data_IF_076041752342
#
_entry.id   IF_076041752342
#
_cell.length_a   1.000
_cell.length_b   1.000
_cell.length_c   1.000
_cell.angle_alpha   90.00
_cell.angle_beta   90.00
_cell.angle_gamma   90.00
#
_symmetry.space_group_name_H-M   'P 1'
#
loop_
_entity.id
_entity.type
_entity.pdbx_description
1 polymer ?
#
# COMPACT_ATOMS: atom_id res chain seq x y z
N UNK A 1 3.84 22.69 73.35
CA UNK A 1 5.45 22.53 72.47
C UNK A 1 4.83 23.19 71.38
N UNK A 2 5.26 24.32 71.08
CA UNK A 2 5.05 24.94 69.72
C UNK A 2 5.83 24.85 68.83
N UNK A 3 5.54 24.31 67.65
CA UNK A 3 6.14 23.58 66.35
C UNK A 3 6.47 25.31 65.78
N UNK A 4 8.25 25.32 65.95
CA UNK A 4 8.83 25.78 65.01
C UNK A 4 8.68 25.61 63.59
N UNK A 5 8.11 26.35 62.63
CA UNK A 5 7.76 26.64 61.24
C UNK A 5 8.59 27.32 60.47
N UNK A 6 10.22 26.59 59.96
CA UNK A 6 10.68 27.50 58.86
C UNK A 6 11.41 26.88 57.77
N UNK A 7 11.77 28.18 56.83
CA UNK A 7 11.90 27.88 55.59
C UNK A 7 12.92 26.68 55.06
N UNK A 8 12.24 26.00 54.09
CA UNK A 8 12.78 24.30 53.58
C UNK A 8 13.89 24.68 53.32
N UNK A 9 14.72 26.10 53.19
CA UNK A 9 16.30 26.69 52.81
C UNK A 9 17.01 26.09 53.81
N UNK A 10 18.11 25.29 53.37
CA UNK A 10 19.06 25.33 54.53
C UNK A 10 19.71 26.98 55.06
N UNK A 11 19.75 27.09 56.13
CA UNK A 11 20.47 28.73 56.23
C UNK A 11 19.42 29.84 56.59
N UNK A 12 18.36 29.38 55.89
CA UNK A 12 17.68 30.82 55.88
C UNK A 12 16.78 30.83 57.41
N UNK A 13 16.84 31.90 57.31
CA UNK A 13 16.50 32.31 58.57
C UNK A 13 14.77 33.64 58.61
N UNK A 14 14.04 33.62 57.15
CA UNK A 14 13.65 34.38 57.15
C UNK A 14 11.79 33.76 57.38
N UNK A 15 11.11 34.51 57.47
CA UNK A 15 10.20 34.19 58.24
C UNK A 15 8.92 33.45 56.88
N UNK A 16 8.42 32.75 57.17
CA UNK A 16 7.95 31.93 56.50
C UNK A 16 6.33 32.33 55.88
N UNK A 17 6.55 32.61 54.42
CA UNK A 17 5.33 32.90 53.72
C UNK A 17 4.33 31.97 53.50
N UNK A 18 5.01 31.00 53.54
CA UNK A 18 3.08 30.17 52.97
C UNK A 18 3.81 28.99 52.64
N UNK A 19 3.35 27.36 51.96
CA UNK A 19 3.41 26.51 51.85
C UNK A 19 3.42 26.20 50.32
N UNK A 20 4.30 25.55 49.91
CA UNK A 20 4.32 24.92 48.42
C UNK A 20 3.45 23.85 48.04
N UNK A 21 2.43 24.22 47.08
CA UNK A 21 1.76 23.71 46.45
C UNK A 21 2.09 22.43 45.47
N UNK A 22 3.21 22.33 45.41
CA UNK A 22 4.05 21.72 44.45
C UNK A 22 3.68 21.84 42.88
N UNK A 23 4.67 21.41 42.13
CA UNK A 23 4.30 21.12 40.37
C UNK A 23 4.14 19.28 40.48
N UNK A 24 3.13 18.78 39.85
CA UNK A 24 2.98 17.47 39.56
C UNK A 24 2.49 16.69 40.63
N UNK A 25 2.86 17.27 41.99
CA UNK A 25 2.94 16.41 43.24
C UNK A 25 2.89 17.43 44.11
N UNK A 26 2.39 17.31 45.37
CA UNK A 26 2.26 17.78 46.78
C UNK A 26 3.50 17.80 47.18
N UNK A 27 4.24 19.39 47.31
CA UNK A 27 5.42 19.60 47.80
C UNK A 27 5.72 19.77 49.19
N UNK A 28 4.21 20.37 49.53
CA UNK A 28 4.16 20.34 51.17
C UNK A 28 5.69 21.26 52.28
N UNK A 29 6.41 21.20 51.50
CA UNK A 29 7.41 22.33 52.28
C UNK A 29 7.00 24.05 52.01
N UNK A 30 7.56 24.72 53.35
CA UNK A 30 7.66 25.62 54.08
C UNK A 30 8.57 26.97 53.45
N UNK A 31 8.28 27.86 52.72
CA UNK A 31 9.01 28.67 52.12
C UNK A 31 8.67 30.30 52.51
N UNK A 32 10.11 31.13 52.48
CA UNK A 32 9.77 32.24 53.02
C UNK A 32 9.91 33.01 52.03
N UNK A 33 9.65 34.60 51.24
CA UNK A 33 9.60 35.55 50.23
C UNK A 33 10.82 35.45 49.33
N UNK A 34 11.86 34.97 49.37
CA UNK A 34 13.25 35.07 48.50
C UNK A 34 13.22 33.67 48.00
N UNK A 35 12.76 32.54 48.48
CA UNK A 35 12.99 30.86 48.37
C UNK A 35 11.41 30.76 47.73
N UNK A 36 10.84 31.42 46.92
CA UNK A 36 9.76 31.56 46.04
C UNK A 36 9.32 31.89 45.03
N UNK A 37 8.61 30.94 44.44
CA UNK A 37 8.57 32.03 42.42
C UNK A 37 7.01 31.68 43.44
N UNK A 38 6.07 32.91 43.15
CA UNK A 38 4.35 32.70 43.12
C UNK A 38 4.11 31.94 44.51
N UNK A 39 3.31 30.58 44.07
CA UNK A 39 3.24 29.73 45.12
C UNK A 39 3.83 28.26 45.55
N UNK A 40 5.32 28.62 44.61
CA UNK A 40 6.24 27.16 44.57
C UNK A 40 7.03 27.61 45.41
N UNK A 41 7.88 26.35 46.09
CA UNK A 41 8.90 26.76 46.51
C UNK A 41 10.29 27.11 44.77
N UNK A 42 11.33 27.59 45.63
CA UNK A 42 12.44 27.54 44.51
C UNK A 42 12.34 26.28 43.49
N UNK A 43 12.44 24.83 44.16
CA UNK A 43 13.08 23.98 43.70
C UNK A 43 11.54 23.01 42.21
N UNK A 44 10.42 23.25 43.10
CA UNK A 44 9.10 23.17 42.15
C UNK A 44 9.02 23.99 41.26
N UNK A 45 9.41 25.25 41.40
CA UNK A 45 9.23 26.79 40.84
C UNK A 45 9.97 25.99 38.91
N UNK A 46 11.67 25.88 39.79
CA UNK A 46 12.29 25.09 38.44
C UNK A 46 12.45 24.24 38.17
N UNK A 47 11.99 22.75 38.41
CA UNK A 47 11.12 21.86 37.83
C UNK A 47 9.96 22.58 36.72
N UNK A 48 8.82 23.48 37.17
CA UNK A 48 7.98 23.79 36.39
C UNK A 48 8.38 24.36 35.10
N UNK A 49 9.27 25.38 35.28
CA UNK A 49 10.13 25.65 34.01
C UNK A 49 11.02 24.70 33.03
N UNK A 50 11.72 23.86 33.90
CA UNK A 50 12.15 22.79 32.89
C UNK A 50 11.29 21.63 31.93
N UNK A 51 10.18 21.62 33.12
CA UNK A 51 9.27 20.41 32.07
C UNK A 51 8.25 21.07 31.41
N UNK A 52 7.91 22.93 31.22
CA UNK A 52 7.42 23.32 29.94
C UNK A 52 8.31 23.70 29.10
N UNK A 53 9.56 24.00 29.35
CA UNK A 53 10.76 23.79 28.58
C UNK A 53 10.48 22.90 27.28
N UNK A 54 10.93 21.46 28.37
CA UNK A 54 10.48 20.48 27.37
C UNK A 54 9.06 19.78 26.86
N UNK A 55 7.74 20.27 26.96
CA UNK A 55 6.90 20.30 26.54
C UNK A 55 6.82 21.15 25.86
N UNK A 56 7.24 22.26 25.84
CA UNK A 56 7.37 23.22 24.35
C UNK A 56 8.41 23.06 23.08
N UNK A 57 9.36 22.30 23.65
CA UNK A 57 10.64 21.76 22.79
C UNK A 57 9.76 20.39 22.00
N UNK A 58 9.42 19.47 22.79
CA UNK A 58 8.82 18.46 22.29
C UNK A 58 7.37 18.74 21.58
N UNK A 59 6.54 19.72 21.62
CA UNK A 59 5.45 20.51 20.92
C UNK A 59 6.39 20.53 19.55
N UNK A 60 7.40 21.58 19.61
CA UNK A 60 7.81 22.22 18.28
C UNK A 60 8.91 20.87 17.23
N UNK A 61 8.96 20.22 18.01
CA UNK A 61 9.76 18.99 17.00
C UNK A 61 8.12 18.15 16.57
N UNK A 62 7.46 17.97 17.44
CA UNK A 62 6.35 17.41 16.32
C UNK A 62 5.82 18.20 15.86
N UNK A 63 5.76 19.74 15.26
CA UNK A 63 5.27 20.36 14.52
C UNK A 63 6.43 20.56 13.51
N UNK A 64 7.78 20.10 13.28
CA UNK A 64 8.69 20.12 12.29
C UNK A 64 8.30 18.86 11.96
N UNK A 65 8.35 17.68 12.34
CA UNK A 65 8.21 16.35 12.11
C UNK A 65 6.96 16.56 10.91
N UNK A 66 6.28 17.23 11.45
CA UNK A 66 4.82 17.06 10.71
C UNK A 66 4.90 17.87 9.42
N UNK A 67 5.34 18.93 9.59
CA UNK A 67 5.64 19.79 8.19
C UNK A 67 6.75 19.17 7.44
N UNK A 68 7.78 18.42 7.69
CA UNK A 68 8.72 17.22 7.04
C UNK A 68 7.92 16.44 6.47
N UNK A 69 6.99 15.84 7.12
CA UNK A 69 6.26 14.23 6.58
C UNK A 69 4.81 15.19 5.37
N UNK A 70 3.98 16.23 5.48
CA UNK A 70 3.45 16.79 4.24
C UNK A 70 4.39 17.38 2.94
N UNK A 71 5.99 18.02 3.16
CA UNK A 71 6.67 18.08 2.35
C UNK A 71 7.01 16.66 1.37
N UNK A 72 7.47 15.66 1.98
CA UNK A 72 7.70 14.32 1.64
C UNK A 72 6.41 13.85 1.10
N UNK A 73 5.37 13.59 1.45
CA UNK A 73 4.12 13.17 0.64
C UNK A 73 3.85 14.25 -0.45
N UNK A 74 3.65 15.42 -0.86
CA UNK A 74 3.52 16.08 -2.00
C UNK A 74 5.08 16.01 -2.81
N UNK A 75 6.28 15.99 -2.64
CA UNK A 75 7.54 15.04 -3.70
C UNK A 75 6.66 13.93 -3.93
N UNK A 76 6.47 13.04 -3.25
CA UNK A 76 6.27 11.65 -3.58
C UNK A 76 4.97 11.82 -4.48
N UNK A 77 3.93 12.57 -4.33
CA UNK A 77 2.51 12.89 -5.37
C UNK A 77 3.17 13.22 -6.80
N UNK A 78 4.46 14.26 -6.46
CA UNK A 78 4.76 14.88 -7.82
C UNK A 78 5.62 13.94 -8.33
N UNK A 79 6.40 13.22 -7.74
CA UNK A 79 6.69 12.13 -8.52
C UNK A 79 6.34 10.92 -9.15
N UNK A 80 4.90 10.84 -8.53
CA UNK A 80 4.28 9.81 -8.96
C UNK A 80 3.46 10.17 -10.29
N UNK A 81 2.96 11.24 -10.25
CA UNK A 81 1.98 11.94 -11.51
C UNK A 81 2.74 12.41 -12.40
N UNK A 82 4.59 12.57 -11.85
CA UNK A 82 5.52 12.58 -13.36
C UNK A 82 4.98 11.81 -14.57
N UNK A 83 4.68 12.80 -15.53
CA UNK A 83 4.29 11.61 -16.61
C UNK A 83 5.68 11.54 -17.59
N UNK A 84 5.94 10.64 -17.15
CA UNK A 84 7.69 9.96 -17.83
C UNK A 84 6.80 9.71 -19.20
N UNK A 85 7.45 10.54 -20.45
CA UNK A 85 6.76 10.29 -21.80
C UNK A 85 7.43 8.75 -22.28
N UNK A 86 6.65 7.78 -21.99
CA UNK A 86 6.60 6.62 -22.66
C UNK A 86 6.69 6.54 -24.44
N UNK A 87 8.10 6.00 -24.59
CA UNK A 87 7.79 6.40 -26.42
C UNK A 87 6.88 6.08 -26.73
N UNK A 88 6.06 6.73 -27.77
CA UNK A 88 4.75 6.02 -28.21
C UNK A 88 5.29 5.23 -28.81
N UNK A 89 5.23 4.03 -28.77
CA UNK A 89 5.58 2.80 -29.58
C UNK A 89 3.85 2.58 -30.29
N UNK A 90 3.52 3.22 -31.43
CA UNK A 90 2.32 2.68 -32.06
C UNK A 90 2.47 0.92 -32.38
N UNK A 91 2.10 0.66 -31.19
CA UNK A 91 1.49 -0.83 -30.98
C UNK A 91 0.22 -1.06 -31.97
N UNK A 92 -0.10 -1.29 -32.71
CA UNK A 92 -1.54 -1.78 -33.03
C UNK A 92 -1.95 -2.67 -32.63
N UNK A 93 -1.66 -2.71 -30.91
CA UNK A 93 -2.50 -3.75 -30.14
C UNK A 93 -3.83 -3.95 -30.51
N UNK A 94 -4.81 -3.28 -30.45
CA UNK A 94 -6.13 -3.45 -30.88
C UNK A 94 -6.14 -4.32 -32.42
N UNK A 95 -5.22 -4.55 -33.65
CA UNK A 95 -5.30 -4.99 -34.23
C UNK A 95 -4.63 -6.52 -34.28
N UNK A 96 -3.95 -6.79 -33.33
CA UNK A 96 -3.07 -8.08 -32.85
C UNK A 96 -3.96 -8.91 -31.88
N UNK A 97 -4.78 -7.74 -31.03
CA UNK A 97 -5.72 -8.60 -30.08
C UNK A 97 -7.26 -9.03 -31.14
N UNK A 98 -7.76 -8.38 -32.15
CA UNK A 98 -8.64 -8.64 -33.11
C UNK A 98 -8.09 -10.36 -33.93
N UNK A 99 -6.86 -10.23 -34.02
CA UNK A 99 -6.15 -10.96 -34.86
C UNK A 99 -6.44 -12.41 -33.97
N UNK A 100 -5.47 -12.29 -32.81
CA UNK A 100 -5.68 -13.29 -32.13
C UNK A 100 -7.22 -13.66 -31.71
N UNK A 101 -8.22 -12.77 -31.40
CA UNK A 101 -9.30 -13.21 -31.00
C UNK A 101 -10.05 -14.04 -31.70
N UNK A 102 -9.61 -13.54 -33.42
CA UNK A 102 -10.21 -14.21 -34.85
C UNK A 102 -9.84 -15.40 -34.58
N UNK A 103 -8.63 -15.92 -34.58
CA UNK A 103 -7.96 -17.25 -34.50
C UNK A 103 -8.87 -17.96 -33.40
N UNK A 104 -9.04 -17.40 -31.90
CA UNK A 104 -9.35 -18.55 -31.23
C UNK A 104 -10.67 -18.71 -31.63
N UNK A 105 -11.59 -17.88 -32.19
CA UNK A 105 -12.98 -18.54 -32.29
C UNK A 105 -13.02 -19.43 -33.56
N UNK A 106 -12.63 -18.94 -34.68
CA UNK A 106 -12.12 -19.90 -35.77
C UNK A 106 -11.91 -21.54 -35.02
N UNK A 107 -10.85 -21.27 -34.39
CA UNK A 107 -10.20 -22.63 -33.86
C UNK A 107 -10.97 -23.30 -32.72
N UNK A 108 -12.32 -22.68 -32.14
CA UNK A 108 -13.12 -23.14 -31.35
C UNK A 108 -14.47 -23.98 -32.06
N UNK A 109 -14.67 -23.04 -33.10
CA UNK A 109 -15.70 -23.51 -34.20
C UNK A 109 -15.26 -24.38 -34.89
N UNK A 110 -14.10 -24.67 -35.50
CA UNK A 110 -13.52 -26.00 -35.96
C UNK A 110 -13.81 -27.28 -34.79
N UNK A 111 -13.10 -27.07 -33.81
CA UNK A 111 -13.13 -27.89 -33.17
C UNK A 111 -14.75 -28.87 -32.50
N UNK A 112 -15.58 -27.67 -32.67
CA UNK A 112 -17.18 -27.82 -32.31
C UNK A 112 -17.67 -28.90 -33.20
N UNK A 113 -17.25 -27.90 -34.91
CA UNK A 113 -17.65 -28.94 -35.88
C UNK A 113 -17.22 -30.62 -36.04
N UNK A 114 -15.56 -30.84 -35.71
CA UNK A 114 -15.22 -31.88 -35.63
C UNK A 114 -16.06 -32.61 -34.80
N UNK A 115 -16.18 -32.17 -33.28
CA UNK A 115 -17.27 -33.40 -32.53
C UNK A 115 -18.72 -33.79 -33.10
N UNK A 116 -19.24 -32.24 -33.73
CA UNK A 116 -20.37 -32.76 -34.05
C UNK A 116 -20.70 -33.98 -34.96
N UNK A 117 -19.65 -33.77 -36.08
CA UNK A 117 -19.38 -34.98 -37.17
C UNK A 117 -19.05 -35.37 -36.39
N UNK A 118 -18.24 -36.45 -35.91
CA UNK A 118 -18.21 -37.50 -34.92
C UNK A 118 -19.04 -38.28 -34.31
N UNK A 119 -20.21 -37.52 -33.08
CA UNK A 119 -21.24 -37.82 -32.67
C UNK A 119 -22.72 -38.02 -33.81
N UNK A 120 -22.41 -37.38 -35.28
CA UNK A 120 -23.75 -37.88 -36.07
C UNK A 120 -23.29 -38.73 -37.09
N UNK A 121 -22.10 -39.66 -36.30
CA UNK A 121 -21.87 -41.03 -37.28
C UNK A 121 -23.02 -41.84 -36.94
N UNK A 122 -23.79 -42.53 -37.89
CA UNK A 122 -24.81 -43.56 -37.70
C UNK A 122 -24.19 -44.66 -37.07
N UNK A 123 -24.64 -45.41 -35.87
CA UNK A 123 -24.22 -46.78 -35.06
C UNK A 123 -23.70 -47.77 -36.38
N UNK A 124 -24.35 -48.20 -37.24
CA UNK A 124 -24.61 -48.88 -38.48
C UNK A 124 -23.15 -49.74 -38.71
N UNK A 125 -22.12 -48.66 -38.67
CA UNK A 125 -21.06 -48.46 -39.69
C UNK A 125 -19.71 -48.82 -38.96
N UNK A 126 -19.63 -49.70 -36.85
CA UNK A 126 -18.87 -49.94 -36.50
C UNK A 126 -18.09 -51.19 -36.15
N UNK A 127 -18.53 -51.68 -37.51
CA UNK A 127 -17.68 -53.04 -37.83
C UNK A 127 -16.91 -53.14 -38.63
N UNK A 128 -16.57 -51.57 -39.73
CA UNK A 128 -15.63 -51.81 -40.78
C UNK A 128 -13.97 -51.84 -40.55
N UNK A 129 -14.02 -52.49 -41.34
CA UNK A 129 -12.22 -52.65 -41.34
C UNK A 129 -11.16 -52.14 -40.56
N UNK A 130 -10.10 -52.59 -39.98
CA UNK A 130 -9.37 -51.80 -39.52
C UNK A 130 -8.80 -50.49 -40.09
N UNK A 131 -8.57 -50.16 -41.14
CA UNK A 131 -8.22 -49.27 -42.04
C UNK A 131 -9.16 -48.14 -41.70
N UNK A 132 -10.76 -48.03 -41.79
CA UNK A 132 -11.42 -46.93 -41.33
C UNK A 132 -11.04 -46.80 -39.79
N UNK A 133 -10.74 -47.01 -38.84
CA UNK A 133 -10.57 -47.24 -37.72
C UNK A 133 -8.84 -45.93 -37.44
N UNK A 134 -8.40 -46.56 -38.64
CA UNK A 134 -6.76 -45.38 -38.55
C UNK A 134 -7.22 -44.50 -39.68
N UNK A 135 -7.88 -44.58 -40.35
CA UNK A 135 -8.54 -42.72 -41.46
C UNK A 135 -9.15 -42.11 -40.08
N UNK A 136 -9.44 -42.53 -39.15
CA UNK A 136 -10.14 -41.91 -37.93
C UNK A 136 -9.13 -41.16 -37.03
N UNK A 137 -8.44 -42.15 -36.98
CA UNK A 137 -7.28 -42.13 -35.65
C UNK A 137 -6.47 -40.91 -36.14
N UNK A 138 -5.62 -40.82 -38.01
CA UNK A 138 -5.42 -39.81 -38.58
C UNK A 138 -5.75 -38.81 -38.69
N UNK A 139 -7.19 -38.75 -38.78
CA UNK A 139 -8.03 -37.45 -38.22
C UNK A 139 -7.83 -36.71 -37.41
N UNK A 140 -7.91 -37.00 -36.75
CA UNK A 140 -7.77 -36.90 -35.06
C UNK A 140 -6.42 -36.16 -34.84
N UNK A 141 -5.27 -37.39 -35.40
CA UNK A 141 -3.89 -36.35 -34.74
C UNK A 141 -3.60 -35.17 -35.87
N UNK A 142 -4.48 -34.71 -36.95
CA UNK A 142 -4.05 -33.59 -37.95
C UNK A 142 -4.77 -32.98 -37.47
N UNK A 143 -6.40 -32.86 -36.86
CA UNK A 143 -6.57 -31.77 -36.26
C UNK A 143 -6.17 -31.44 -35.04
N UNK A 144 -5.38 -32.22 -34.36
CA UNK A 144 -5.29 -32.12 -33.17
C UNK A 144 -3.57 -31.09 -33.19
N UNK A 145 -2.43 -31.85 -33.75
CA UNK A 145 -1.92 -31.30 -34.74
C UNK A 145 -1.89 -29.51 -34.80
N UNK A 146 -2.79 -29.22 -35.67
CA UNK A 146 -3.68 -28.03 -36.40
C UNK A 146 -3.88 -27.24 -35.08
N UNK A 147 -4.22 -27.75 -34.31
CA UNK A 147 -5.05 -27.17 -32.82
C UNK A 147 -3.46 -26.52 -31.87
N UNK A 148 -2.17 -27.15 -31.60
CA UNK A 148 -1.06 -27.17 -31.20
C UNK A 148 -0.01 -26.45 -32.10
N UNK A 149 -0.52 -26.53 -32.87
CA UNK A 149 0.33 -25.86 -34.10
C UNK A 149 -0.53 -24.04 -34.35
N UNK A 150 -1.62 -24.36 -34.19
CA UNK A 150 -2.17 -22.88 -33.97
C UNK A 150 -2.29 -22.19 -32.42
N UNK A 151 -1.43 -22.80 -31.85
CA UNK A 151 -1.02 -22.18 -30.36
C UNK A 151 0.08 -21.23 -30.49
N UNK A 152 1.09 -21.19 -31.07
CA UNK A 152 2.50 -20.55 -31.18
C UNK A 152 1.58 -19.17 -31.49
N UNK A 153 0.65 -19.46 -32.47
CA UNK A 153 0.44 -18.00 -33.03
C UNK A 153 -0.66 -16.97 -31.86
N UNK A 154 -1.20 -17.46 -31.01
CA UNK A 154 -1.65 -16.72 -29.80
C UNK A 154 -0.83 -16.67 -28.71
N UNK A 155 0.35 -17.90 -28.87
CA UNK A 155 0.85 -17.50 -27.42
C UNK A 155 2.14 -16.66 -27.38
N UNK A 156 2.59 -16.82 -28.35
CA UNK A 156 4.11 -15.51 -29.18
C UNK A 156 3.47 -14.08 -28.44
N UNK A 157 2.63 -13.70 -29.18
CA UNK A 157 2.07 -12.30 -28.78
C UNK A 157 1.59 -11.53 -27.57
N UNK A 158 1.15 -12.49 -26.74
CA UNK A 158 0.78 -12.73 -25.08
C UNK A 158 2.15 -12.53 -24.67
N UNK A 159 3.00 -13.17 -24.77
CA UNK A 159 4.45 -13.67 -23.90
C UNK A 159 5.46 -12.43 -24.77
N UNK A 160 5.32 -11.86 -25.77
CA UNK A 160 5.68 -10.53 -26.02
C UNK A 160 5.27 -9.37 -25.45
N UNK A 161 4.20 -9.26 -25.50
CA UNK A 161 3.05 -8.42 -24.70
C UNK A 161 3.52 -8.13 -23.40
N UNK A 162 3.78 -9.15 -22.15
CA UNK A 162 4.01 -9.31 -20.87
C UNK A 162 5.30 -8.74 -21.10
N UNK A 163 6.37 -9.21 -21.14
CA UNK A 163 7.86 -8.61 -22.21
C UNK A 163 7.88 -7.59 -22.48
N UNK A 164 7.14 -6.89 -23.26
CA UNK A 164 6.77 -5.67 -23.90
C UNK A 164 6.60 -4.38 -22.55
N UNK A 165 5.44 -4.83 -21.49
CA UNK A 165 4.87 -4.65 -20.10
C UNK A 165 6.42 -4.64 -19.07
N UNK A 166 6.93 -5.37 -19.04
CA UNK A 166 7.84 -5.39 -18.16
C UNK A 166 8.97 -4.49 -18.45
N UNK A 167 9.26 -4.46 -19.73
CA UNK A 167 10.54 -3.32 -20.09
C UNK A 167 9.91 -1.93 -20.14
N UNK A 168 9.09 -1.97 -20.37
CA UNK A 168 8.19 -0.07 -19.92
C UNK A 168 7.96 0.13 -18.36
N UNK A 169 7.78 -0.71 -17.95
CA UNK A 169 7.80 -0.91 -16.03
C UNK A 169 9.31 -0.34 -15.64
N UNK A 170 10.39 -1.43 -16.25
CA UNK A 170 11.44 -1.30 -15.73
C UNK A 170 12.01 -0.16 -16.08
N UNK A 171 11.89 0.58 -17.42
CA UNK A 171 12.59 1.88 -17.59
C UNK A 171 11.98 3.21 -16.98
N UNK A 172 10.62 2.97 -16.44
CA UNK A 172 9.60 3.54 -15.87
C UNK A 172 10.50 3.83 -14.31
N UNK A 173 10.84 2.23 -13.35
CA UNK A 173 11.19 2.40 -12.50
C UNK A 173 12.79 3.00 -12.52
N UNK A 174 13.63 3.29 -13.56
CA UNK A 174 14.60 3.66 -13.47
C UNK A 174 14.86 4.74 -13.48
N UNK A 175 14.14 5.55 -14.05
CA UNK A 175 13.68 7.24 -13.93
C UNK A 175 13.25 7.44 -12.40
N UNK A 176 12.24 6.95 -12.06
CA UNK A 176 11.88 7.13 -10.46
C UNK A 176 12.94 6.82 -10.24
N UNK A 177 13.96 5.63 -9.67
CA UNK A 177 14.87 5.40 -8.48
C UNK A 177 15.93 6.66 -9.16
N UNK A 178 16.52 7.31 -10.24
CA UNK A 178 16.78 8.31 -10.40
C UNK A 178 16.74 9.97 -9.78
N UNK A 179 15.27 9.83 -10.04
CA UNK A 179 14.52 11.06 -9.53
C UNK A 179 14.73 10.81 -7.65
N UNK A 180 14.23 10.41 -7.24
CA UNK A 180 14.23 10.00 -6.21
C UNK A 180 15.23 9.72 -5.50
N UNK A 181 16.33 9.16 -6.14
CA UNK A 181 18.09 9.34 -5.63
C UNK A 181 18.64 11.20 -5.53
N UNK A 182 18.01 11.51 -6.81
CA UNK A 182 18.75 12.80 -6.41
C UNK A 182 17.63 13.79 -5.47
N UNK A 183 16.45 13.03 -4.77
CA UNK A 183 15.99 14.05 -3.99
C UNK A 183 16.39 13.51 -2.32
N UNK A 184 16.82 12.33 -2.39
CA UNK A 184 18.03 12.25 -1.14
C UNK A 184 18.80 12.87 -0.85
N UNK A 185 19.62 13.16 -1.87
CA UNK A 185 20.76 14.05 -2.16
C UNK A 185 20.35 15.51 -1.29
N UNK A 186 19.13 15.96 -1.98
CA UNK A 186 18.54 17.23 -0.74
C UNK A 186 18.17 17.13 0.15
N UNK A 187 17.57 15.44 0.43
CA UNK A 187 16.34 15.59 1.78
C UNK A 187 16.81 13.91 1.77
N UNK A 188 17.65 13.85 2.76
CA UNK A 188 17.88 12.88 3.43
C UNK A 188 16.57 12.01 4.56
N UNK A 189 16.49 10.72 3.83
CA UNK A 189 15.63 9.75 4.42
C UNK A 189 14.36 9.90 3.59
N UNK A 190 14.35 10.35 2.07
CA UNK A 190 13.39 10.42 1.30
C UNK A 190 13.59 8.97 0.79
N UNK A 191 14.54 8.19 0.43
CA UNK A 191 13.70 6.69 -0.09
C UNK A 191 13.62 6.00 1.13
N UNK A 192 13.76 6.31 2.38
CA UNK A 192 13.03 4.91 3.22
C UNK A 192 11.80 5.36 3.20
N UNK A 193 11.09 6.76 3.55
CA UNK A 193 9.67 7.26 2.89
C UNK A 193 9.48 6.49 2.14
N UNK A 194 9.69 6.90 0.98
CA UNK A 194 9.23 6.92 -0.55
C UNK A 194 9.04 4.67 -0.78
N UNK A 195 9.85 4.38 0.15
CA UNK A 195 9.41 2.74 -0.23
C UNK A 195 8.42 2.13 0.39
N UNK A 196 8.29 2.87 2.11
CA UNK A 196 7.49 2.62 2.83
C UNK A 196 5.63 3.56 2.16
N UNK A 197 5.72 4.31 1.68
CA UNK A 197 4.55 5.21 0.79
C UNK A 197 3.98 4.11 -0.39
N UNK A 198 5.22 3.92 -1.00
CA UNK A 198 4.96 2.80 -1.95
C UNK A 198 4.30 1.65 -1.97
N UNK A 199 4.96 1.07 -1.03
CA UNK A 199 4.31 -0.39 -0.23
C UNK A 199 2.53 -0.33 0.08
N UNK A 200 2.28 0.99 0.97
CA UNK A 200 1.08 1.69 1.95
C UNK A 200 0.55 1.35 0.09
N UNK A 201 0.53 2.22 -0.95
CA UNK A 201 -0.28 2.70 -2.26
C UNK A 201 0.05 1.62 -3.17
N UNK A 202 0.48 0.52 -2.94
CA UNK A 202 0.43 -0.64 -3.10
C UNK A 202 -0.95 -1.86 -2.57
N UNK A 203 -0.48 -1.74 -1.24
CA UNK A 203 -1.39 -2.81 -0.26
C UNK A 203 -2.72 -2.17 -0.19
N UNK A 204 -3.17 -0.64 -0.43
CA UNK A 204 -4.41 0.16 -0.93
C UNK A 204 -5.06 -0.20 -2.42
N UNK A 205 -4.44 -0.05 -2.93
CA UNK A 205 -4.73 -0.52 -4.45
C UNK A 205 -5.12 -1.93 -4.52
N UNK A 206 -4.23 -2.98 -3.78
CA UNK A 206 -4.83 -4.37 -3.29
C UNK A 206 -6.28 -4.61 -2.91
N UNK A 207 -6.53 -3.62 -1.64
CA UNK A 207 -7.64 -3.91 -1.40
C UNK A 207 -8.56 -3.32 -1.87
N UNK A 208 -8.79 -1.89 -2.71
CA UNK A 208 -9.59 -1.74 -3.31
C UNK A 208 -9.91 -2.92 -4.88
N UNK A 209 -8.92 -3.28 -5.10
CA UNK A 209 -9.11 -4.21 -6.21
C UNK A 209 -9.93 -5.90 -5.73
N UNK A 210 -9.61 -6.33 -4.26
CA UNK A 210 -10.43 -7.42 -4.08
C UNK A 210 -11.53 -6.53 -3.30
N UNK A 211 -11.89 -5.50 -2.99
CA UNK A 211 -13.33 -4.85 -2.87
C UNK A 211 -13.88 -5.05 -4.18
N UNK A 212 -13.57 -4.61 -5.04
CA UNK A 212 -14.09 -4.52 -6.62
C UNK A 212 -14.16 -5.67 -6.92
N UNK A 213 -13.56 -6.82 -6.65
CA UNK A 213 -13.32 -8.33 -7.51
C UNK A 213 -14.72 -8.95 -6.76
N UNK A 214 -14.59 -8.21 -5.07
CA UNK A 214 -15.88 -8.71 -4.28
C UNK A 214 -17.42 -8.16 -4.74
N UNK A 215 -17.09 -7.14 -4.78
CA UNK A 215 -18.32 -6.60 -5.31
C UNK A 215 -18.58 -7.04 -6.81
N UNK A 216 -18.38 -7.22 -7.95
CA UNK A 216 -18.56 -7.99 -9.26
C UNK A 216 -18.82 -9.59 -8.85
N UNK A 217 -18.15 -10.53 -7.83
CA UNK A 217 -18.33 -11.39 -7.77
C UNK A 217 -19.70 -11.57 -6.66
N UNK A 218 -20.19 -10.37 -5.94
CA UNK A 218 -21.57 -10.54 -5.30
C UNK A 218 -22.62 -9.96 -5.83
N UNK A 219 -22.66 -8.95 -7.22
CA UNK A 219 -23.44 -8.85 -8.15
C UNK A 219 -23.43 -10.08 -8.88
N UNK A 220 -22.39 -11.09 -9.42
CA UNK A 220 -23.06 -12.13 -10.15
C UNK A 220 -23.31 -13.04 -9.63
N UNK A 221 -22.84 -12.78 -7.93
CA UNK A 221 -23.07 -13.90 -7.14
C UNK A 221 -24.62 -13.95 -6.44
N UNK A 222 -25.09 -12.49 -6.97
CA UNK A 222 -26.84 -12.15 -6.20
C UNK A 222 -27.38 -12.17 -7.17
N UNK A 223 -27.37 -11.81 -8.77
CA UNK A 223 -28.14 -12.38 -9.64
C UNK A 223 -28.06 -13.75 -9.84
N UNK A 224 -27.29 -14.80 -9.28
CA UNK A 224 -27.52 -16.46 -9.09
C UNK A 224 -27.99 -16.40 -7.30
N UNK A 225 -28.24 -15.81 -6.61
CA UNK A 225 -28.39 -15.83 -5.53
C UNK A 225 -29.10 -14.67 -4.70
N UNK A 226 -30.36 -14.34 -4.74
CA UNK A 226 -31.19 -13.55 -3.72
C UNK A 226 -30.76 -13.21 -2.38
N UNK A 227 -30.48 -12.17 -2.07
CA UNK A 227 -30.85 -11.39 -0.33
C UNK A 227 -29.32 -11.71 0.23
N UNK A 228 -28.45 -10.87 0.82
CA UNK A 228 -28.55 -10.86 2.18
C UNK A 228 -27.34 -9.54 2.14
N UNK A 229 -26.94 -8.13 2.30
CA UNK A 229 -25.57 -7.83 2.36
C UNK A 229 -25.22 -7.66 3.98
N UNK A 230 -23.65 -7.38 3.38
CA UNK A 230 -23.20 -7.02 4.69
C UNK A 230 -22.29 -5.61 4.64
N UNK A 231 -22.23 -4.60 5.43
CA UNK A 231 -20.93 -3.23 5.48
C UNK A 231 -19.50 -3.64 6.18
N UNK A 232 -19.19 -3.27 5.02
CA UNK A 232 -17.40 -3.14 5.12
C UNK A 232 -16.72 -1.93 6.13
N UNK A 233 -15.94 -2.88 7.05
CA UNK A 233 -15.05 -2.08 8.52
C UNK A 233 -14.30 -0.63 8.12
N UNK A 234 -14.27 0.21 8.97
CA UNK A 234 -13.47 1.20 8.93
C UNK A 234 -11.99 1.34 10.38
N UNK A 235 -11.63 0.06 10.35
CA UNK A 235 -10.97 0.09 11.38
C UNK A 235 -8.98 -0.09 10.57
N UNK A 236 -8.59 -0.54 9.73
CA UNK A 236 -7.77 -0.28 9.06
C UNK A 236 -6.62 0.98 8.92
N UNK A 237 -7.34 2.09 8.69
CA UNK A 237 -6.47 3.31 8.51
C UNK A 237 -5.49 3.39 10.02
N UNK A 238 -5.96 3.62 11.12
CA UNK A 238 -5.60 3.80 12.04
C UNK A 238 -4.12 2.84 12.74
N UNK A 239 -4.39 1.82 12.07
CA UNK A 239 -3.04 0.94 12.60
C UNK A 239 -2.31 1.08 11.68
N UNK A 240 -2.35 1.60 10.35
CA UNK A 240 -1.31 1.86 9.84
C UNK A 240 -0.21 3.42 10.39
N UNK A 241 -0.90 4.10 10.78
CA UNK A 241 -0.75 5.70 10.46
C UNK A 241 -0.38 5.68 12.82
N UNK A 242 0.02 4.46 13.31
CA UNK A 242 0.27 4.11 14.22
C UNK A 242 1.35 3.45 14.09
N UNK A 243 1.80 2.64 13.51
CA UNK A 243 3.59 2.00 12.58
C UNK A 243 4.33 3.32 12.34
N UNK A 244 3.93 4.31 11.30
CA UNK A 244 4.54 4.88 10.82
C UNK A 244 5.43 6.05 11.73
N UNK A 245 4.68 6.18 12.81
CA UNK A 245 4.43 6.80 13.83
C UNK A 245 5.83 7.02 14.62
N UNK A 246 5.89 5.17 15.29
CA UNK A 246 6.63 5.05 16.07
C UNK A 246 7.96 4.62 15.52
N UNK A 247 7.93 4.12 14.19
CA UNK A 247 9.12 4.35 12.92
C UNK A 247 9.86 5.67 13.69
N UNK A 248 9.35 6.87 13.13
CA UNK A 248 9.63 8.11 12.86
C UNK A 248 10.43 8.61 14.48
N UNK A 249 9.98 8.02 15.50
CA UNK A 249 10.17 7.81 16.88
C UNK A 249 11.85 7.76 17.65
N UNK A 250 12.02 6.88 16.50
CA UNK A 250 13.45 5.80 16.88
C UNK A 250 14.51 6.62 16.17
N UNK A 251 14.51 7.29 15.39
CA UNK A 251 15.57 8.04 14.47
C UNK A 251 15.81 9.31 15.48
#
# INVERSE_FOLDING_TARGET
>A
MSIKIACSQSGCTNPVIGQCTGHKKTCGRYYCHEHSIDTLCSDCANQKIADEKTEAEQKLAKERAEAIYQEYLKLAEKVSKEHIPIPAFRFQANKLLILGGLSFIVGAILFCLTILGVLTLPENIVMGSISELWQKLLAYVMCGSFILAGWPIGVIPLAWLSAQQSWVSQERQKKIVERVTTIEQEKKGFTKFWNAWVKQQNQERTEKNKQILMGVLTVVGVIAAGAVGATLSESDYDRTRRAVRDEMNRQ
#
